data_IF_319603548309
#
_entry.id   IF_319603548309
#
_cell.length_a   1.000
_cell.length_b   1.000
_cell.length_c   1.000
_cell.angle_alpha   90.00
_cell.angle_beta   90.00
_cell.angle_gamma   90.00
#
_symmetry.space_group_name_H-M   'P 1'
#
loop_
_entity.id
_entity.type
_entity.pdbx_description
1 polymer ?
#
# COMPACT_ATOMS: atom_id res chain seq x y z
N UNK A 1 -7.86 -7.65 -20.85
CA UNK A 1 -6.97 -7.51 -20.02
C UNK A 1 -7.36 -7.73 -19.20
N UNK A 2 -7.97 -8.87 -18.22
CA UNK A 2 -7.94 -9.57 -16.67
C UNK A 2 -6.94 -10.49 -17.19
N UNK A 3 -7.21 -11.09 -18.09
CA UNK A 3 -6.09 -12.38 -17.91
C UNK A 3 -4.65 -12.22 -17.61
N UNK A 4 -3.88 -11.23 -18.31
CA UNK A 4 -2.24 -10.61 -17.81
C UNK A 4 -1.80 -10.63 -16.32
N UNK A 5 -3.23 -9.91 -16.23
CA UNK A 5 -2.88 -10.06 -14.18
C UNK A 5 -3.87 -10.74 -13.43
N UNK A 6 -4.21 -11.74 -13.90
CA UNK A 6 -5.14 -12.41 -13.16
C UNK A 6 -3.63 -13.75 -12.89
N UNK A 7 -2.91 -13.96 -14.39
CA UNK A 7 -1.60 -14.44 -14.78
C UNK A 7 -0.60 -14.01 -13.65
N UNK A 8 -0.48 -12.56 -13.66
CA UNK A 8 0.81 -12.37 -12.76
C UNK A 8 0.28 -12.61 -11.26
N UNK A 9 -0.50 -12.20 -10.95
CA UNK A 9 -1.15 -12.60 -9.38
C UNK A 9 -0.84 -13.77 -8.94
N UNK A 10 -1.36 -15.27 -10.10
CA UNK A 10 -1.26 -16.49 -9.84
C UNK A 10 0.09 -17.09 -9.46
N UNK A 11 0.84 -16.22 -10.15
CA UNK A 11 2.59 -16.69 -10.27
C UNK A 11 2.97 -16.05 -9.22
N UNK A 12 2.54 -14.90 -8.67
CA UNK A 12 3.79 -14.13 -7.40
C UNK A 12 3.02 -15.22 -6.32
N UNK A 13 2.00 -15.34 -6.31
CA UNK A 13 1.20 -16.34 -5.18
C UNK A 13 2.13 -17.95 -5.47
N UNK A 14 2.38 -18.39 -6.34
CA UNK A 14 2.68 -20.30 -6.53
C UNK A 14 4.19 -19.65 -6.28
N UNK A 15 4.61 -18.72 -6.65
CA UNK A 15 6.41 -18.09 -6.11
C UNK A 15 7.00 -17.50 -5.35
N UNK A 16 5.69 -17.36 -4.44
CA UNK A 16 6.14 -16.93 -2.97
C UNK A 16 6.95 -15.63 -2.84
N UNK A 17 6.07 -14.59 -3.85
CA UNK A 17 6.20 -12.95 -4.35
C UNK A 17 5.19 -12.59 -3.01
N UNK A 18 3.72 -12.54 -3.35
CA UNK A 18 2.79 -11.92 -2.62
C UNK A 18 1.54 -13.06 -1.61
N UNK A 19 1.31 -12.78 -1.25
CA UNK A 19 0.02 -13.09 -0.51
C UNK A 19 -0.88 -12.76 0.21
N UNK A 20 -2.27 -13.06 -0.04
CA UNK A 20 -3.34 -12.43 0.51
C UNK A 20 -2.78 -12.46 2.34
N UNK A 21 -2.65 -11.21 3.35
CA UNK A 21 -2.40 -11.18 4.71
C UNK A 21 -3.45 -11.84 5.37
N UNK A 22 -3.50 -12.63 6.34
CA UNK A 22 -4.11 -13.62 7.39
C UNK A 22 -5.26 -14.44 6.23
N UNK A 23 -4.54 -15.30 5.05
CA UNK A 23 -5.53 -15.53 4.00
C UNK A 23 -6.30 -17.09 4.68
N UNK A 24 -5.81 -17.41 6.08
CA UNK A 24 -6.58 -18.93 6.56
C UNK A 24 -7.13 -18.41 7.12
N UNK A 25 -7.55 -17.69 7.75
CA UNK A 25 -8.64 -16.84 8.66
C UNK A 25 -9.90 -16.06 7.40
N UNK A 26 -10.15 -16.10 5.94
CA UNK A 26 -10.70 -15.33 5.26
C UNK A 26 -9.83 -14.23 4.36
N UNK A 27 -8.77 -13.68 4.94
CA UNK A 27 -8.22 -12.22 4.65
C UNK A 27 -8.79 -11.14 4.63
N UNK A 28 -7.68 -10.07 4.76
CA UNK A 28 -7.98 -8.77 5.40
C UNK A 28 -7.90 -8.11 4.07
N UNK A 29 -8.76 -7.50 3.41
CA UNK A 29 -8.88 -6.69 2.36
C UNK A 29 -8.20 -5.15 1.74
N UNK A 30 -7.48 -5.13 0.75
CA UNK A 30 -6.24 -4.25 0.79
C UNK A 30 -4.48 -4.89 1.31
N UNK A 31 -4.30 -5.70 2.72
CA UNK A 31 -3.58 -5.99 3.14
C UNK A 31 -2.96 -7.46 2.79
N UNK A 32 -1.55 -7.49 2.80
CA UNK A 32 -0.35 -8.43 1.92
C UNK A 32 0.81 -8.63 2.70
N UNK A 33 0.79 -10.28 2.86
CA UNK A 33 2.18 -10.59 3.13
C UNK A 33 3.39 -10.85 1.81
N UNK A 34 4.37 -10.25 2.13
CA UNK A 34 5.64 -10.44 1.45
C UNK A 34 6.42 -11.68 1.55
N UNK A 35 6.07 -12.97 0.62
CA UNK A 35 7.12 -14.12 1.12
C UNK A 35 8.15 -14.22 0.51
N UNK A 36 9.13 -15.50 0.40
CA UNK A 36 10.59 -15.45 0.73
C UNK A 36 11.35 -14.74 -0.91
N UNK A 37 10.77 -14.71 -2.09
CA UNK A 37 11.34 -14.06 -3.20
C UNK A 37 11.12 -12.31 -3.35
N UNK A 38 9.50 -12.18 -2.45
CA UNK A 38 9.14 -10.77 -2.75
C UNK A 38 9.83 -9.71 -1.60
N UNK A 39 10.04 -10.63 -0.18
CA UNK A 39 10.70 -9.67 0.57
C UNK A 39 12.14 -9.25 -0.05
N UNK A 40 13.05 -10.30 -0.80
CA UNK A 40 14.19 -10.02 -1.50
C UNK A 40 14.03 -9.05 -2.68
N UNK A 41 13.04 -8.90 -3.58
CA UNK A 41 12.73 -8.02 -4.60
C UNK A 41 12.38 -6.76 -3.84
N UNK A 42 11.34 -6.55 -2.43
CA UNK A 42 11.16 -5.30 -2.25
C UNK A 42 12.37 -4.57 -1.64
N UNK A 43 13.14 -5.72 -0.63
CA UNK A 43 14.49 -4.70 -0.79
C UNK A 43 15.64 -4.42 -1.47
N UNK A 44 15.78 -5.58 -2.54
CA UNK A 44 16.13 -4.18 -4.09
C UNK A 44 16.20 -3.08 -4.24
N UNK A 45 14.71 -3.36 -4.09
CA UNK A 45 14.03 -2.15 -5.07
C UNK A 45 14.21 -0.87 -3.69
N UNK A 46 13.83 -1.11 -2.85
CA UNK A 46 14.47 -0.02 -1.11
C UNK A 46 15.77 0.27 -1.78
N UNK A 47 16.81 -0.34 -1.44
CA UNK A 47 18.06 -0.29 -1.68
C UNK A 47 18.68 0.40 -2.77
N UNK A 48 18.00 0.43 -4.12
CA UNK A 48 18.80 0.59 -5.02
C UNK A 48 17.84 1.91 -5.48
N UNK A 49 16.94 2.78 -4.98
CA UNK A 49 16.50 3.61 -4.80
C UNK A 49 17.22 4.96 -3.56
N UNK A 50 17.55 4.09 -2.25
CA UNK A 50 17.97 4.45 -1.66
C UNK A 50 19.47 5.18 -1.83
N UNK A 51 20.47 4.40 -2.76
CA UNK A 51 21.28 4.72 -3.17
C UNK A 51 21.46 5.68 -4.50
N UNK A 52 20.22 5.59 -5.11
CA UNK A 52 20.24 6.75 -6.26
C UNK A 52 19.90 7.88 -5.78
N UNK A 53 19.00 8.08 -4.60
CA UNK A 53 18.44 9.16 -3.94
C UNK A 53 19.19 9.99 -2.70
N UNK A 54 19.77 9.05 -2.03
CA UNK A 54 20.70 9.41 -0.64
C UNK A 54 22.13 9.45 -1.14
N UNK A 55 22.56 8.69 -1.86
CA UNK A 55 24.11 8.43 -1.94
C UNK A 55 24.46 8.94 -3.16
N UNK A 56 23.53 9.74 -4.13
CA UNK A 56 24.37 10.09 -5.13
C UNK A 56 23.98 11.32 -5.82
N UNK A 57 22.91 12.27 -4.06
CA UNK A 57 22.71 13.29 -4.71
C UNK A 57 23.39 14.38 -3.29
N UNK A 58 24.01 15.58 -2.86
CA UNK A 58 24.71 16.30 -2.33
C UNK A 58 23.48 17.03 -1.70
N UNK A 59 22.70 16.81 -1.28
CA UNK A 59 20.68 17.64 -0.88
C UNK A 59 20.29 16.60 -0.45
N UNK A 60 20.21 15.37 -0.17
CA UNK A 60 19.22 14.55 0.29
C UNK A 60 19.73 13.77 1.24
N UNK A 61 18.89 13.71 2.84
CA UNK A 61 20.01 13.16 3.54
C UNK A 61 18.84 11.80 4.25
N UNK A 62 19.34 11.35 4.62
CA UNK A 62 18.59 9.73 5.31
C UNK A 62 17.98 10.26 6.62
N UNK A 63 16.23 9.67 7.04
CA UNK A 63 15.94 10.09 8.01
C UNK A 63 14.77 8.50 8.17
N UNK A 64 14.72 8.10 9.67
CA UNK A 64 13.83 7.44 10.01
C UNK A 64 12.63 7.67 11.08
N UNK A 65 11.34 8.11 10.72
CA UNK A 65 10.58 8.62 11.74
C UNK A 65 9.19 7.92 11.90
N UNK A 66 9.38 7.77 13.29
CA UNK A 66 7.85 7.17 13.93
C UNK A 66 7.00 6.99 13.39
N UNK A 67 5.84 5.72 13.04
CA UNK A 67 4.81 5.85 13.05
C UNK A 67 3.68 6.14 13.56
N UNK A 68 3.19 6.27 15.02
CA UNK A 68 2.74 6.79 15.54
C UNK A 68 3.37 8.80 15.72
N UNK A 69 2.41 9.26 15.56
CA UNK A 69 2.67 10.80 15.31
C UNK A 69 1.39 11.48 16.64
N UNK A 70 2.07 12.88 17.48
CA UNK A 70 0.90 13.47 17.98
C UNK A 70 0.11 13.80 16.93
N UNK A 71 -1.16 14.10 17.59
CA UNK A 71 -2.28 14.43 16.73
C UNK A 71 -2.13 15.71 16.21
N UNK A 72 -1.41 16.66 16.80
CA UNK A 72 -1.28 18.63 16.10
C UNK A 72 -0.24 18.30 14.86
N UNK A 73 0.34 17.29 14.48
CA UNK A 73 1.13 16.90 13.33
C UNK A 73 0.30 16.93 12.20
N UNK A 74 -1.03 15.90 12.11
CA UNK A 74 -1.70 15.74 11.05
C UNK A 74 -2.76 17.06 10.92
N UNK A 75 -3.34 17.77 12.26
CA UNK A 75 -4.06 18.64 11.98
C UNK A 75 -2.85 20.03 10.92
N UNK A 76 -2.34 20.37 11.61
CA UNK A 76 -1.37 21.37 11.17
C UNK A 76 -0.39 21.33 9.55
N UNK A 77 -0.58 19.74 9.20
CA UNK A 77 -0.56 19.41 7.72
C UNK A 77 -1.58 19.12 7.27
N UNK A 78 -2.80 19.56 7.56
CA UNK A 78 -4.02 19.28 6.89
C UNK A 78 -4.81 18.06 6.54
N UNK A 79 -4.16 17.06 6.84
CA UNK A 79 -4.50 15.65 6.79
C UNK A 79 -6.12 15.37 7.54
N UNK A 80 -6.01 16.33 8.39
CA UNK A 80 -7.80 15.81 9.51
C UNK A 80 -8.56 16.11 8.46
N UNK A 81 -8.62 17.02 7.97
CA UNK A 81 -9.77 18.37 6.80
C UNK A 81 -9.76 17.88 5.66
N UNK A 82 -8.74 17.64 5.37
CA UNK A 82 -8.70 17.26 3.55
C UNK A 82 -8.48 15.86 3.25
N UNK A 83 -7.73 14.83 4.22
CA UNK A 83 -7.33 13.26 3.78
C UNK A 83 -8.23 12.52 3.44
N UNK A 84 -9.79 12.73 3.01
CA UNK A 84 -11.04 12.14 2.87
C UNK A 84 -11.29 11.84 1.05
N UNK A 85 -11.90 10.72 1.17
CA UNK A 85 -12.54 10.26 -0.16
C UNK A 85 -14.18 10.55 -0.32
N UNK A 86 -14.72 11.00 -1.13
CA UNK A 86 -16.13 11.18 -0.98
C UNK A 86 -17.16 9.31 -0.79
N UNK A 87 -17.95 8.95 -0.35
CA UNK A 87 -18.20 7.80 -0.27
C UNK A 87 -19.89 8.08 -0.65
N UNK A 88 -20.21 6.95 -0.97
CA UNK A 88 -21.79 6.84 -1.45
C UNK A 88 -22.22 5.27 -0.35
N UNK A 89 -23.41 5.58 0.09
CA UNK A 89 -24.10 4.66 0.65
C UNK A 89 -25.22 3.73 -0.40
N UNK A 90 -25.17 2.55 -0.35
CA UNK A 90 -26.27 2.05 -0.79
C UNK A 90 -26.99 1.38 0.53
N UNK A 91 -28.29 2.02 0.59
CA UNK A 91 -29.34 1.82 1.44
C UNK A 91 -29.95 0.29 1.28
N UNK A 92 -30.20 -0.33 0.46
CA UNK A 92 -30.35 -1.56 0.25
C UNK A 92 -29.56 -2.51 0.08
N UNK A 93 -28.28 -2.59 -0.20
CA UNK A 93 -27.37 -3.61 0.12
C UNK A 93 -26.59 -3.30 1.06
N UNK A 94 -26.46 -2.14 1.72
CA UNK A 94 -25.66 -1.40 2.74
C UNK A 94 -24.09 -1.61 2.74
N UNK A 95 -23.91 -1.39 1.45
CA UNK A 95 -22.63 -1.28 0.99
C UNK A 95 -21.78 -0.10 0.76
N UNK A 96 -20.74 0.23 0.61
CA UNK A 96 -20.22 1.72 0.77
C UNK A 96 -19.41 1.81 -0.82
N UNK A 97 -19.48 2.59 -1.19
CA UNK A 97 -18.29 2.84 -2.60
C UNK A 97 -17.91 4.42 -2.80
N UNK A 98 -16.53 3.86 -3.32
CA UNK A 98 -16.06 5.68 -3.26
C UNK A 98 -16.76 6.31 -4.36
N UNK A 99 -17.20 7.40 -4.01
CA UNK A 99 -17.88 8.48 -5.36
C UNK A 99 -17.70 8.15 -6.86
N UNK A 100 -15.80 8.20 -6.96
CA UNK A 100 -15.34 8.29 -8.35
C UNK A 100 -15.15 7.02 -8.87
N UNK A 101 -15.59 5.87 -8.29
CA UNK A 101 -16.11 4.27 -8.92
C UNK A 101 -16.82 3.62 -9.47
N UNK A 102 -17.92 5.18 -9.60
CA UNK A 102 -19.13 4.71 -9.55
C UNK A 102 -19.63 5.41 -10.82
N UNK A 103 -18.90 7.05 -10.59
CA UNK A 103 -19.83 7.97 -11.82
C UNK A 103 -18.11 8.60 -12.38
#
# INVERSE_FOLDING_TARGET
MSDLLDKIVSLSKRRGFIFQSSEIYGGLGAVYDYGPLGVELKRNVQARWWQAMVYRHDNIEGLDAAILMHPTTWKASGHVDAFNDPMIDDRQSKKRYRADQLI
#
